data_IF_118523157410
#
_entry.id   IF_118523157410
#
_cell.length_a   1.000
_cell.length_b   1.000
_cell.length_c   1.000
_cell.angle_alpha   90.00
_cell.angle_beta   90.00
_cell.angle_gamma   90.00
#
_symmetry.space_group_name_H-M   'P 1'
#
loop_
_entity.id
_entity.type
_entity.pdbx_description
1 polymer ?
#
# COMPACT_ATOMS: atom_id res chain seq x y z
N UNK A 1 19.62 -5.06 30.64
CA UNK A 1 18.82 -6.14 31.12
C UNK A 1 18.26 -6.60 29.98
N UNK A 2 18.61 -7.16 29.36
CA UNK A 2 18.57 -8.23 28.17
C UNK A 2 17.61 -8.74 28.27
N UNK A 3 16.07 -8.19 27.84
CA UNK A 3 14.64 -9.05 27.69
C UNK A 3 14.99 -10.51 26.57
N UNK A 4 15.04 -11.64 27.03
CA UNK A 4 15.17 -12.57 26.29
C UNK A 4 13.69 -12.79 25.43
N UNK A 5 13.76 -12.73 24.26
CA UNK A 5 12.10 -12.96 23.39
C UNK A 5 11.77 -14.43 23.53
N UNK A 6 10.17 -14.58 24.22
CA UNK A 6 10.17 -15.55 24.86
C UNK A 6 9.11 -16.10 23.47
N UNK A 7 9.72 -17.08 22.89
CA UNK A 7 9.10 -17.23 21.22
C UNK A 7 7.85 -18.32 21.70
N UNK A 8 8.05 -18.86 23.23
CA UNK A 8 6.51 -19.84 23.38
C UNK A 8 5.54 -18.74 23.37
N UNK A 9 5.59 -17.17 24.03
CA UNK A 9 4.16 -16.58 23.63
C UNK A 9 3.49 -16.13 22.04
N UNK A 10 4.00 -16.22 21.39
CA UNK A 10 4.03 -16.47 19.66
C UNK A 10 3.20 -17.74 19.45
N UNK A 11 3.30 -19.23 19.86
CA UNK A 11 2.59 -20.37 19.44
C UNK A 11 1.44 -20.82 19.59
N UNK A 12 0.95 -19.18 20.21
CA UNK A 12 -0.85 -19.50 20.67
C UNK A 12 -1.80 -18.48 19.52
N UNK A 13 -1.18 -17.25 18.91
CA UNK A 13 -1.92 -16.15 17.99
C UNK A 13 -2.23 -17.10 16.80
N UNK A 14 -3.23 -18.06 16.50
CA UNK A 14 -3.86 -18.65 15.15
C UNK A 14 -4.76 -16.47 14.96
N UNK A 15 -4.28 -16.02 13.69
CA UNK A 15 -5.39 -15.45 13.06
C UNK A 15 -6.64 -16.40 12.60
N UNK A 16 -7.69 -15.63 13.02
CA UNK A 16 -8.91 -16.73 12.37
C UNK A 16 -8.86 -16.28 11.03
N UNK A 17 -8.46 -17.03 10.08
CA UNK A 17 -8.60 -17.45 9.27
C UNK A 17 -10.19 -17.02 8.00
N UNK A 18 -10.70 -15.97 8.27
CA UNK A 18 -11.54 -15.48 7.69
C UNK A 18 -11.65 -15.73 6.12
N UNK A 19 -10.81 -16.19 5.61
CA UNK A 19 -10.98 -16.28 3.89
C UNK A 19 -11.59 -17.55 3.94
N UNK A 20 -12.93 -17.43 3.80
CA UNK A 20 -13.87 -18.82 3.24
C UNK A 20 -12.84 -19.17 1.79
N UNK A 21 -12.52 -20.21 1.65
CA UNK A 21 -11.93 -20.80 0.24
C UNK A 21 -13.12 -21.02 -0.45
N UNK A 22 -13.86 -19.57 -0.98
CA UNK A 22 -14.10 -19.58 -2.31
C UNK A 22 -13.58 -20.16 -3.27
N UNK A 23 -14.45 -21.47 -4.10
CA UNK A 23 -13.76 -21.98 -5.23
C UNK A 23 -13.46 -21.19 -6.29
N UNK A 24 -12.34 -20.71 -6.85
CA UNK A 24 -11.78 -19.97 -7.58
C UNK A 24 -12.62 -20.44 -9.06
N UNK A 25 -13.95 -19.94 -9.38
CA UNK A 25 -14.69 -20.47 -10.48
C UNK A 25 -14.22 -19.97 -11.24
N UNK A 26 -13.16 -20.86 -13.01
CA UNK A 26 -12.78 -20.38 -13.74
C UNK A 26 -13.72 -19.46 -14.73
N UNK A 27 -13.31 -18.70 -15.09
CA UNK A 27 -13.68 -17.68 -15.89
C UNK A 27 -13.52 -18.27 -17.17
N UNK A 28 -14.69 -18.84 -18.13
CA UNK A 28 -14.77 -19.55 -18.90
C UNK A 28 -14.00 -19.28 -20.08
N UNK A 29 -14.03 -17.56 -20.25
CA UNK A 29 -13.45 -16.55 -20.95
C UNK A 29 -12.44 -16.22 -20.84
N UNK A 30 -11.23 -17.00 -21.64
CA UNK A 30 -9.93 -15.98 -21.15
C UNK A 30 -9.92 -14.59 -22.44
N UNK A 31 -10.35 -13.57 -21.00
CA UNK A 31 -10.15 -11.87 -21.53
C UNK A 31 -8.84 -11.69 -22.12
N UNK A 32 -8.73 -11.03 -23.53
CA UNK A 32 -7.71 -10.33 -23.82
C UNK A 32 -7.53 -9.47 -23.07
N UNK A 33 -5.57 -9.51 -22.66
CA UNK A 33 -5.25 -8.14 -22.33
C UNK A 33 -5.18 -6.93 -23.42
N UNK A 34 -5.49 -5.85 -23.35
CA UNK A 34 -5.35 -4.80 -24.34
C UNK A 34 -4.48 -3.80 -23.87
N UNK A 35 -4.00 -3.89 -22.86
CA UNK A 35 -2.75 -3.24 -22.64
C UNK A 35 -2.60 -3.75 -20.95
N UNK A 36 -1.54 -2.67 -20.56
CA UNK A 36 -0.99 -2.39 -19.19
C UNK A 36 -0.34 -0.79 -19.27
N UNK A 37 -0.45 -0.54 -17.62
CA UNK A 37 0.75 0.51 -17.17
C UNK A 37 1.32 0.74 -15.95
N UNK A 38 1.90 1.27 -15.41
CA UNK A 38 2.67 1.31 -14.25
C UNK A 38 2.36 2.49 -13.55
N UNK A 39 1.69 2.56 -12.42
CA UNK A 39 0.95 4.23 -11.83
C UNK A 39 1.85 3.94 -10.41
N UNK A 40 3.00 4.98 -10.54
CA UNK A 40 3.63 5.33 -8.97
C UNK A 40 3.06 6.03 -7.99
N UNK A 41 3.27 6.14 -6.86
CA UNK A 41 2.25 6.93 -5.52
C UNK A 41 3.53 6.84 -4.64
N UNK A 42 3.81 8.81 -4.76
CA UNK A 42 4.38 8.94 -3.10
C UNK A 42 4.14 9.74 -2.63
N UNK A 43 4.31 9.45 -0.97
CA UNK A 43 3.66 9.64 0.01
C UNK A 43 4.65 10.69 0.90
N UNK A 44 4.24 11.50 1.34
CA UNK A 44 5.01 12.49 2.34
C UNK A 44 4.45 13.03 3.79
N UNK A 45 4.53 12.32 4.72
CA UNK A 45 3.59 12.88 5.89
C UNK A 45 4.85 13.71 6.03
N UNK A 46 4.89 15.09 6.63
CA UNK A 46 5.55 16.28 7.67
C UNK A 46 5.07 16.06 8.70
N UNK A 47 6.02 15.92 9.90
CA UNK A 47 5.56 16.14 11.25
C UNK A 47 5.53 17.67 11.52
N UNK A 48 4.38 18.14 12.37
CA UNK A 48 4.10 19.17 13.18
C UNK A 48 2.66 18.93 13.60
N UNK A 49 2.10 20.80 14.61
CA UNK A 49 1.06 20.80 14.77
C UNK A 49 -0.23 20.94 13.57
N UNK A 50 0.63 21.97 12.57
CA UNK A 50 -0.42 22.17 11.35
C UNK A 50 -0.51 20.83 9.77
N UNK A 51 0.51 19.83 10.44
CA UNK A 51 0.56 18.61 9.28
C UNK A 51 -0.80 17.63 10.26
N UNK A 52 -1.49 16.61 8.90
CA UNK A 52 -2.06 15.28 9.54
C UNK A 52 -0.69 14.87 10.17
N UNK A 53 -0.61 14.49 11.63
CA UNK A 53 -0.17 13.90 12.30
C UNK A 53 0.68 12.52 11.80
N UNK A 54 1.95 12.35 11.28
CA UNK A 54 2.38 11.13 11.09
C UNK A 54 2.04 9.76 11.70
N UNK A 55 1.59 8.70 10.19
CA UNK A 55 1.04 7.52 10.80
C UNK A 55 -0.43 7.56 10.92
N UNK A 56 -1.04 8.69 9.91
CA UNK A 56 -2.72 8.40 9.57
C UNK A 56 -2.37 7.79 8.29
N UNK A 57 -3.44 6.99 7.77
CA UNK A 57 -3.56 6.66 6.20
C UNK A 57 -3.51 7.94 5.53
N UNK A 58 -2.58 7.42 4.25
CA UNK A 58 -3.09 8.76 2.88
C UNK A 58 -3.16 8.41 2.37
N UNK A 59 -4.37 8.90 1.30
CA UNK A 59 -5.00 8.30 -0.02
C UNK A 59 -4.22 9.26 -1.20
N UNK A 60 -4.01 8.52 -2.21
CA UNK A 60 -3.93 9.47 -3.33
C UNK A 60 -4.51 8.76 -4.74
N UNK A 61 -4.80 9.57 -5.68
CA UNK A 61 -5.81 9.27 -6.60
C UNK A 61 -4.85 9.69 -8.06
N UNK A 62 -4.55 8.59 -8.81
CA UNK A 62 -4.29 8.91 -10.20
C UNK A 62 -5.05 8.45 -11.39
N UNK A 63 -5.48 9.30 -12.29
CA UNK A 63 -6.17 9.03 -13.25
C UNK A 63 -5.37 8.36 -13.92
N UNK A 64 -6.17 7.10 -15.17
CA UNK A 64 -5.18 6.50 -15.89
C UNK A 64 -6.20 6.15 -17.04
N UNK A 65 -5.55 6.56 -18.55
CA UNK A 65 -6.73 6.34 -19.59
C UNK A 65 -6.51 4.58 -19.92
N UNK A 66 -7.91 4.24 -20.05
CA UNK A 66 -8.22 3.18 -20.53
C UNK A 66 -8.06 3.16 -21.84
N UNK A 67 -7.45 2.02 -22.83
CA UNK A 67 -7.44 1.36 -24.21
C UNK A 67 -8.79 1.16 -24.37
N UNK A 68 -9.46 1.81 -25.71
CA UNK A 68 -10.52 1.49 -26.31
C UNK A 68 -11.07 -0.08 -26.31
N UNK A 69 -12.34 -0.23 -25.91
CA UNK A 69 -12.57 -1.78 -25.73
C UNK A 69 -12.51 -2.16 -24.18
N UNK A 70 -11.35 -1.54 -23.69
CA UNK A 70 -11.30 -2.39 -22.24
C UNK A 70 -12.53 -2.08 -21.04
N UNK A 71 -13.11 -3.02 -20.69
CA UNK A 71 -14.54 -3.20 -19.98
C UNK A 71 -13.99 -3.47 -18.28
N UNK A 72 -12.68 -4.25 -18.50
CA UNK A 72 -12.24 -4.37 -16.95
C UNK A 72 -10.85 -3.83 -16.48
N UNK A 73 -10.41 -3.68 -15.17
CA UNK A 73 -9.47 -3.26 -14.69
C UNK A 73 -8.40 -3.61 -13.54
N UNK A 74 -7.46 -4.58 -13.57
CA UNK A 74 -6.76 -4.62 -12.83
C UNK A 74 -6.10 -4.30 -11.94
N UNK A 75 -5.88 -3.76 -10.70
CA UNK A 75 -4.41 -3.44 -10.37
C UNK A 75 -4.23 -4.01 -9.17
N UNK A 76 -2.66 -4.01 -9.09
CA UNK A 76 -2.24 -5.05 -7.77
C UNK A 76 -0.91 -4.43 -7.48
N UNK A 77 -0.50 -4.22 -6.01
CA UNK A 77 0.57 -3.42 -5.56
C UNK A 77 2.05 -4.49 -6.10
N UNK A 78 2.41 -3.69 -6.38
CA UNK A 78 4.07 -4.50 -7.31
C UNK A 78 5.45 -4.01 -6.41
N UNK A 79 5.30 -2.83 -5.69
CA UNK A 79 6.63 -2.76 -4.62
C UNK A 79 5.50 -1.65 -4.04
N UNK A 80 6.19 -1.92 -2.40
CA UNK A 80 6.53 -0.99 -1.48
C UNK A 80 7.90 -0.63 -1.05
N UNK A 81 8.27 0.78 -0.93
CA UNK A 81 9.43 1.44 -0.23
C UNK A 81 8.95 2.65 0.96
N UNK A 82 9.33 2.49 1.92
CA UNK A 82 9.23 3.54 2.88
C UNK A 82 10.09 3.34 4.01
N UNK A 83 10.05 4.68 4.20
CA UNK A 83 11.12 4.87 5.57
C UNK A 83 11.13 5.55 6.45
N UNK A 84 11.15 6.06 7.65
CA UNK A 84 10.92 7.21 8.32
C UNK A 84 12.38 8.10 7.95
N UNK A 85 12.10 9.51 8.35
CA UNK A 85 12.13 10.83 8.30
C UNK A 85 12.94 11.45 9.02
N UNK A 86 13.77 12.51 8.87
CA UNK A 86 13.69 13.50 9.63
C UNK A 86 13.19 14.83 9.43
N UNK A 87 11.73 14.58 8.57
CA UNK A 87 11.05 15.60 8.21
C UNK A 87 11.57 16.38 6.88
N UNK A 88 13.00 16.59 6.61
CA UNK A 88 13.32 17.50 5.61
C UNK A 88 13.30 16.95 4.48
N UNK A 89 12.00 17.88 3.76
CA UNK A 89 11.67 17.54 2.56
C UNK A 89 12.69 17.38 1.52
N UNK A 90 13.39 18.46 1.66
CA UNK A 90 14.21 18.80 0.24
C UNK A 90 16.07 18.10 0.41
N UNK A 91 16.54 17.60 1.52
CA UNK A 91 17.12 16.06 1.75
C UNK A 91 16.78 15.41 3.25
N UNK A 92 15.84 14.70 2.79
CA UNK A 92 15.22 13.52 4.04
C UNK A 92 16.27 12.58 4.32
N UNK A 93 16.92 12.68 5.93
CA UNK A 93 18.13 11.46 6.14
C UNK A 93 16.36 10.67 6.58
N UNK A 94 17.19 8.94 6.47
CA UNK A 94 16.26 8.00 7.00
C UNK A 94 16.88 7.73 8.45
N UNK A 95 15.61 7.92 9.29
CA UNK A 95 15.37 7.45 10.63
C UNK A 95 15.16 6.16 11.49
N UNK A 96 16.08 5.74 11.86
CA UNK A 96 16.26 3.97 12.28
C UNK A 96 14.58 4.13 13.52
N UNK A 97 13.83 3.34 13.18
CA UNK A 97 12.32 3.26 14.33
C UNK A 97 12.37 2.25 14.58
N UNK A 98 11.44 1.57 15.51
CA UNK A 98 10.53 0.17 15.85
C UNK A 98 9.50 0.65 15.07
N UNK A 99 8.98 -0.31 14.22
CA UNK A 99 8.18 -0.60 12.92
C UNK A 99 6.74 -0.93 13.99
N UNK A 100 5.72 0.50 13.43
CA UNK A 100 4.69 -0.44 14.35
C UNK A 100 3.96 -1.32 13.04
N UNK A 101 3.16 -0.57 12.64
CA UNK A 101 2.20 -1.11 11.47
C UNK A 101 2.16 -0.79 9.92
N UNK A 102 2.36 -1.49 8.97
CA UNK A 102 2.76 -1.13 7.09
C UNK A 102 1.22 -1.43 6.73
N UNK A 103 0.28 -0.36 6.20
CA UNK A 103 -0.91 -0.73 5.42
C UNK A 103 -0.63 0.12 3.85
N UNK A 104 -0.79 -1.11 2.96
CA UNK A 104 -0.93 -0.44 1.68
C UNK A 104 -1.98 -1.47 0.89
N UNK A 105 -2.65 -0.62 0.24
CA UNK A 105 -4.80 -0.78 -0.20
C UNK A 105 -4.23 -0.37 -1.30
N UNK A 106 -4.49 -1.05 -2.90
CA UNK A 106 -5.09 -0.38 -4.24
C UNK A 106 -6.23 -0.96 -4.52
N UNK A 107 -7.13 -0.07 -5.25
CA UNK A 107 -8.46 -0.50 -6.05
C UNK A 107 -8.46 0.64 -7.06
N UNK A 108 -9.52 0.41 -7.82
CA UNK A 108 -9.93 0.91 -8.68
C UNK A 108 -11.71 1.33 -8.64
N UNK A 109 -11.60 2.88 -9.17
CA UNK A 109 -12.69 3.72 -8.59
C UNK A 109 -12.93 4.22 -9.75
N UNK A 110 -14.15 3.92 -11.31
CA UNK A 110 -13.87 4.67 -12.13
C UNK A 110 -12.32 4.72 -13.44
N UNK A 111 -12.30 5.71 -14.06
CA UNK A 111 -10.93 5.69 -14.26
C UNK A 111 -9.62 5.90 -12.95
N UNK A 112 -10.29 6.14 -12.24
CA UNK A 112 -9.05 6.37 -11.06
C UNK A 112 -8.56 5.47 -10.27
N UNK A 113 -6.92 5.07 -10.15
CA UNK A 113 -6.45 4.17 -9.42
C UNK A 113 -6.33 4.91 -7.97
N UNK A 114 -6.79 4.35 -7.12
CA UNK A 114 -6.66 4.61 -5.96
C UNK A 114 -5.64 3.74 -5.27
N UNK A 115 -4.67 4.65 -4.12
CA UNK A 115 -3.74 3.94 -3.53
C UNK A 115 -3.82 4.66 -2.10
N UNK A 116 -3.83 3.57 -0.54
CA UNK A 116 -3.74 4.66 0.47
C UNK A 116 -2.49 3.71 1.43
N UNK A 117 -1.85 4.18 2.35
CA UNK A 117 -1.01 3.81 2.57
C UNK A 117 -0.70 4.43 3.95
N UNK A 118 -0.04 3.92 4.84
CA UNK A 118 0.29 4.12 6.14
C UNK A 118 1.29 3.32 6.65
N UNK A 119 2.58 3.96 7.55
CA UNK A 119 3.35 3.67 8.21
C UNK A 119 3.36 4.48 9.65
N UNK A 120 3.16 3.48 10.30
CA UNK A 120 3.62 4.27 12.26
C UNK A 120 4.79 3.75 12.55
N UNK A 121 5.14 4.08 13.59
CA UNK A 121 5.80 3.72 14.89
C UNK A 121 4.80 3.78 16.15
N UNK A 122 5.82 3.79 17.16
CA UNK A 122 4.75 3.26 18.81
C UNK A 122 3.80 4.75 18.65
N UNK A 123 4.58 5.80 18.71
CA UNK A 123 4.31 7.23 18.80
C UNK A 123 3.00 7.55 17.85
N UNK A 124 3.14 7.05 16.86
CA UNK A 124 2.33 7.59 15.46
C UNK A 124 3.00 9.27 15.29
N UNK A 125 3.70 9.68 15.76
CA UNK A 125 4.37 11.28 14.67
C UNK A 125 5.60 11.50 14.36
N UNK A 126 5.99 10.51 13.86
CA UNK A 126 7.56 10.65 13.39
C UNK A 126 7.34 10.59 11.59
N UNK A 127 8.16 11.52 10.54
CA UNK A 127 7.68 11.90 9.51
C UNK A 127 8.44 10.95 8.67
N UNK A 128 7.56 10.35 7.65
CA UNK A 128 7.55 9.08 6.59
C UNK A 128 7.72 9.49 5.20
N UNK A 129 8.77 8.82 4.52
CA UNK A 129 8.45 8.79 3.21
C UNK A 129 7.88 7.86 2.53
N UNK A 130 6.80 7.51 1.84
CA UNK A 130 6.54 6.54 1.09
C UNK A 130 6.27 6.16 -0.52
N UNK A 131 6.78 4.89 -0.73
CA UNK A 131 6.38 4.84 -1.83
C UNK A 131 5.80 4.02 -2.58
N UNK A 132 5.03 3.61 -3.95
CA UNK A 132 4.24 2.43 -3.58
C UNK A 132 3.94 2.27 -5.38
N UNK A 133 4.43 1.44 -6.08
CA UNK A 133 4.38 1.03 -7.53
C UNK A 133 2.99 -0.01 -7.38
N UNK A 134 2.20 0.72 -8.20
CA UNK A 134 1.18 -0.39 -9.09
C UNK A 134 1.12 -0.66 -9.78
N UNK A 135 0.84 -2.15 -10.65
CA UNK A 135 0.37 -2.83 -11.73
C UNK A 135 -0.64 -2.40 -12.33
N UNK A 136 -1.11 -1.83 -13.67
CA UNK A 136 -2.55 -1.98 -13.97
C UNK A 136 -2.54 -2.71 -15.12
N UNK A 137 -3.26 -3.40 -15.07
CA UNK A 137 -3.42 -4.10 -16.53
C UNK A 137 -5.12 -3.82 -16.94
N UNK A 138 -5.57 -3.67 -18.15
CA UNK A 138 -6.94 -3.74 -18.98
C UNK A 138 -6.93 -4.89 -19.50
N UNK A 139 -8.14 -5.31 -19.87
CA UNK A 139 -8.64 -6.54 -20.19
C UNK A 139 -10.22 -6.53 -20.79
N UNK A 140 -10.62 -6.90 -21.80
CA UNK A 140 -11.95 -7.81 -22.15
C UNK A 140 -12.17 -9.18 -22.22
N UNK A 141 -12.89 -9.29 -21.14
CA UNK A 141 -13.59 -10.78 -21.31
C UNK A 141 -13.76 -11.55 -22.53
#
# INVERSE_FOLDING_TARGET
>A
MTEIFDESKVAGYVLPDETFPREVKSITEVGRVLGGTIVQFGFHNQSGPDHLKPGRPMEQRKRVTRPAGANWTFVGLSAINCAFTDGNLSAPKMRERPLGQLLAETWVEGDDIVCKMRLTDGNMDDPCWMYVTVNVLFFQP
#
